data_IF_114043085405
#
_entry.id   IF_114043085405
#
_cell.length_a   1.000
_cell.length_b   1.000
_cell.length_c   1.000
_cell.angle_alpha   90.00
_cell.angle_beta   90.00
_cell.angle_gamma   90.00
#
_symmetry.space_group_name_H-M   'P 1'
#
loop_
_entity.id
_entity.type
_entity.pdbx_description
1 polymer ?
#
# COMPACT_ATOMS: atom_id res chain seq x y z
N UNK A 1 -16.37 14.44 10.68
CA UNK A 1 -16.33 12.54 11.21
C UNK A 1 -15.28 12.20 11.75
N UNK A 2 -15.82 11.56 12.59
CA UNK A 2 -14.85 10.54 13.17
C UNK A 2 -14.26 9.62 12.85
N UNK A 3 -12.64 9.92 13.05
CA UNK A 3 -12.15 8.22 12.30
C UNK A 3 -11.50 7.45 13.35
N UNK A 4 -12.03 6.60 13.58
CA UNK A 4 -11.94 6.00 14.91
C UNK A 4 -10.97 5.14 14.77
N UNK A 5 -10.75 4.62 13.78
CA UNK A 5 -9.06 3.68 13.42
C UNK A 5 -7.80 4.37 13.24
N UNK A 6 -8.15 5.74 13.11
CA UNK A 6 -7.08 6.54 12.90
C UNK A 6 -6.80 8.00 13.92
N UNK A 7 -7.19 7.57 14.86
CA UNK A 7 -8.06 8.67 15.82
C UNK A 7 -6.69 9.27 16.32
N UNK A 8 -5.85 8.38 16.94
CA UNK A 8 -4.43 8.73 17.70
C UNK A 8 -3.29 8.93 16.54
N UNK A 9 -3.30 9.24 15.37
CA UNK A 9 -2.32 8.59 14.60
C UNK A 9 -2.24 10.56 14.41
N UNK A 10 -1.06 10.72 14.26
CA UNK A 10 -0.23 11.90 13.72
C UNK A 10 0.81 11.91 12.81
N UNK A 11 0.43 12.47 11.47
CA UNK A 11 1.87 12.37 10.99
C UNK A 11 2.88 13.48 11.35
N UNK A 12 3.90 12.89 11.29
CA UNK A 12 5.14 13.71 11.53
C UNK A 12 5.66 14.91 10.15
N UNK A 13 7.00 15.20 10.47
CA UNK A 13 6.95 16.57 9.48
C UNK A 13 7.24 15.78 7.99
N UNK A 14 7.27 14.61 7.71
CA UNK A 14 7.43 14.08 6.19
C UNK A 14 5.91 13.78 5.99
N UNK A 15 5.61 13.86 4.79
CA UNK A 15 4.78 13.74 3.74
C UNK A 15 3.85 12.65 4.16
N UNK A 16 2.69 13.05 4.49
CA UNK A 16 1.62 11.49 4.18
C UNK A 16 0.59 11.66 3.65
N UNK A 17 0.35 10.78 2.47
CA UNK A 17 -0.56 10.25 1.33
C UNK A 17 -1.89 10.39 2.46
N UNK A 18 -2.04 10.01 3.70
CA UNK A 18 -3.18 9.66 3.94
C UNK A 18 -3.98 10.85 4.41
N UNK A 19 -3.07 12.04 5.80
CA UNK A 19 -3.14 13.13 6.11
C UNK A 19 -2.32 14.16 6.11
N UNK A 20 -3.43 15.53 5.77
CA UNK A 20 -2.43 16.58 5.37
C UNK A 20 -1.79 17.19 6.43
N UNK A 21 -2.29 17.08 7.05
CA UNK A 21 -1.00 17.78 8.65
C UNK A 21 -1.32 17.46 9.39
N UNK A 22 -0.74 17.92 10.69
CA UNK A 22 -0.60 17.11 11.98
C UNK A 22 -1.65 17.07 12.95
N UNK A 23 -2.98 17.89 12.05
CA UNK A 23 -3.88 17.54 12.86
C UNK A 23 -5.27 16.71 12.56
N UNK A 24 -4.74 15.50 11.93
CA UNK A 24 -5.35 14.45 11.65
C UNK A 24 -6.68 14.61 10.51
N UNK A 25 -6.28 15.77 9.54
CA UNK A 25 -7.10 16.12 8.61
C UNK A 25 -7.03 14.79 7.41
N UNK A 26 -8.02 13.58 7.09
CA UNK A 26 -7.70 13.54 5.66
C UNK A 26 -7.92 14.20 4.71
N UNK A 27 -6.72 13.38 3.79
CA UNK A 27 -7.16 13.83 2.09
C UNK A 27 -8.33 13.83 1.76
N UNK A 28 -8.96 14.16 0.57
CA UNK A 28 -10.53 14.66 0.27
C UNK A 28 -10.50 12.85 -0.41
N UNK A 29 -9.60 12.90 -0.98
CA UNK A 29 -9.57 11.65 -2.04
C UNK A 29 -9.59 9.98 -1.29
N UNK A 30 -9.02 10.17 0.41
CA UNK A 30 -9.10 8.94 1.04
C UNK A 30 -10.68 9.26 1.94
N UNK A 31 -11.33 10.22 1.45
CA UNK A 31 -12.55 9.79 2.31
C UNK A 31 -13.29 8.67 2.43
N UNK A 32 -13.46 8.48 1.43
CA UNK A 32 -14.62 6.98 1.21
C UNK A 32 -13.94 5.53 1.72
N UNK A 33 -12.32 6.01 0.97
CA UNK A 33 -11.47 4.37 2.02
C UNK A 33 -11.67 4.29 3.42
N UNK A 34 -11.46 5.71 3.86
CA UNK A 34 -11.39 5.81 5.27
C UNK A 34 -12.91 5.58 6.03
N UNK A 35 -13.66 5.63 5.32
CA UNK A 35 -15.24 5.50 6.14
C UNK A 35 -15.61 3.91 5.95
N UNK A 36 -14.85 3.17 5.06
CA UNK A 36 -15.08 1.63 4.86
C UNK A 36 -14.15 1.11 6.39
N UNK A 37 -13.04 1.74 6.04
CA UNK A 37 -12.01 1.24 6.92
C UNK A 37 -12.48 1.60 8.74
N UNK A 38 -13.09 2.44 8.37
CA UNK A 38 -13.74 2.88 9.86
C UNK A 38 -14.91 1.85 10.46
N UNK A 39 -15.71 1.54 9.23
CA UNK A 39 -17.09 0.71 9.43
C UNK A 39 -16.51 -0.92 9.46
N UNK A 40 -15.60 -1.08 8.85
CA UNK A 40 -14.44 -2.70 9.13
C UNK A 40 -13.79 -2.96 10.80
N UNK A 41 -13.37 -1.42 10.96
CA UNK A 41 -12.93 -1.84 12.07
C UNK A 41 -11.44 -2.47 12.02
N UNK A 42 -10.31 -2.18 13.50
CA UNK A 42 -9.36 -2.49 13.20
C UNK A 42 -9.24 -3.82 13.31
N UNK A 43 -10.15 -4.69 14.16
CA UNK A 43 -10.05 -6.19 14.52
C UNK A 43 -10.24 -7.04 13.57
N UNK A 44 -11.19 -6.23 12.39
CA UNK A 44 -11.41 -7.24 11.42
C UNK A 44 -10.35 -7.00 9.96
N UNK A 45 -9.40 -5.96 10.18
CA UNK A 45 -8.58 -5.58 8.91
C UNK A 45 -7.40 -6.58 9.75
N UNK A 46 -7.11 -6.80 10.84
CA UNK A 46 -6.11 -7.29 11.26
C UNK A 46 -6.44 -8.95 11.13
N UNK A 47 -7.58 -9.25 11.12
CA UNK A 47 -8.02 -10.85 10.43
C UNK A 47 -7.62 -10.77 9.21
N UNK A 48 -8.04 -10.07 7.61
CA UNK A 48 -7.97 -9.78 7.11
C UNK A 48 -6.66 -10.09 6.43
N UNK A 49 -5.67 -9.36 7.03
CA UNK A 49 -4.34 -8.98 7.07
C UNK A 49 -3.80 -10.52 6.92
N UNK A 50 -3.94 -10.96 8.24
CA UNK A 50 -3.22 -12.72 8.88
C UNK A 50 -4.07 -13.63 7.95
N UNK A 51 -5.30 -13.71 7.38
CA UNK A 51 -5.79 -14.08 6.29
C UNK A 51 -5.24 -14.39 4.96
N UNK A 52 -4.98 -13.12 4.66
CA UNK A 52 -3.96 -12.96 3.20
C UNK A 52 -3.04 -13.71 3.38
N UNK A 53 -1.92 -13.39 4.68
CA UNK A 53 -0.50 -14.00 4.21
C UNK A 53 -0.80 -15.73 4.39
N UNK A 54 -1.50 -16.30 5.39
CA UNK A 54 -1.74 -17.29 5.16
C UNK A 54 -2.26 -17.90 3.73
N UNK A 55 -2.96 -16.94 3.02
CA UNK A 55 -3.10 -17.32 1.74
C UNK A 55 -2.28 -16.78 0.73
N UNK A 56 -1.25 -16.16 0.95
CA UNK A 56 0.43 -16.08 0.20
C UNK A 56 1.56 -17.45 -0.06
N UNK A 57 1.26 -17.65 1.72
CA UNK A 57 2.36 -18.85 1.96
C UNK A 57 1.74 -20.23 1.36
N UNK A 58 -0.07 -20.28 1.37
CA UNK A 58 -0.14 -21.35 0.34
C UNK A 58 0.03 -21.29 -0.77
N UNK A 59 -0.33 -20.47 -1.20
CA UNK A 59 -0.20 -20.51 -2.96
C UNK A 59 1.06 -20.27 -3.03
N UNK A 60 2.14 -20.18 -2.68
CA UNK A 60 4.01 -20.13 -2.80
C UNK A 60 4.32 -19.20 -3.33
N UNK A 61 3.70 -18.13 -2.46
CA UNK A 61 3.97 -16.50 -3.07
C UNK A 61 4.52 -15.82 -2.13
N UNK A 62 6.14 -16.64 -1.63
CA UNK A 62 6.82 -16.68 -0.79
C UNK A 62 8.36 -16.53 -1.19
N UNK A 63 9.17 -16.42 -0.60
CA UNK A 63 10.93 -16.08 -0.84
C UNK A 63 11.64 -16.56 0.10
N UNK A 64 12.75 -17.28 -0.69
CA UNK A 64 13.99 -18.16 0.29
C UNK A 64 14.88 -16.75 0.72
N UNK A 65 15.31 -16.90 1.84
CA UNK A 65 16.99 -16.21 2.61
C UNK A 65 17.72 -17.42 2.29
N UNK A 66 18.79 -17.01 1.24
CA UNK A 66 19.43 -17.88 0.77
C UNK A 66 20.55 -17.23 1.25
N UNK A 67 20.87 -16.05 2.38
CA UNK A 67 22.48 -15.70 3.23
C UNK A 67 22.18 -16.25 4.40
N UNK A 68 21.02 -16.85 4.77
CA UNK A 68 21.20 -17.77 6.31
C UNK A 68 21.92 -18.98 6.67
N UNK A 69 22.05 -20.01 5.25
CA UNK A 69 21.99 -21.30 5.31
C UNK A 69 21.12 -22.16 5.79
N UNK A 70 20.01 -21.41 6.17
CA UNK A 70 18.51 -22.65 6.78
C UNK A 70 18.15 -22.77 5.72
N UNK A 71 18.08 -24.31 5.54
CA UNK A 71 17.18 -24.34 4.44
C UNK A 71 15.87 -25.07 4.55
N UNK A 72 14.97 -24.48 3.78
CA UNK A 72 13.39 -24.37 3.66
C UNK A 72 12.92 -23.51 4.92
N UNK A 73 13.31 -22.26 5.14
CA UNK A 73 12.94 -21.05 5.51
C UNK A 73 12.10 -20.18 4.12
N UNK A 74 10.98 -20.41 4.32
CA UNK A 74 9.96 -19.72 3.67
C UNK A 74 9.41 -18.54 4.13
N UNK A 75 9.62 -17.17 3.27
CA UNK A 75 8.78 -15.89 3.66
C UNK A 75 7.91 -15.55 2.99
N UNK A 76 6.40 -14.89 3.28
CA UNK A 76 5.91 -14.29 2.19
C UNK A 76 6.50 -12.72 2.34
N UNK A 77 6.57 -12.23 1.08
CA UNK A 77 6.24 -11.00 0.87
C UNK A 77 5.62 -9.73 2.00
N UNK A 78 6.29 -9.33 2.77
CA UNK A 78 5.81 -8.38 3.45
C UNK A 78 4.83 -7.41 2.37
N UNK A 79 4.00 -6.84 2.68
CA UNK A 79 3.02 -6.10 2.37
C UNK A 79 1.99 -4.86 3.53
N UNK A 80 1.57 -3.94 2.69
CA UNK A 80 0.87 -2.93 3.84
C UNK A 80 -0.75 -3.48 3.32
N UNK A 81 -1.30 -3.88 4.40
CA UNK A 81 -2.79 -4.11 4.17
C UNK A 81 -3.56 -3.06 4.03
N UNK A 82 -3.03 -1.66 4.12
CA UNK A 82 -3.30 -0.65 3.85
C UNK A 82 -3.75 0.04 2.29
N UNK A 83 -4.52 -0.01 1.66
CA UNK A 83 -3.87 0.61 0.14
C UNK A 83 -3.82 1.64 0.05
N UNK A 84 -2.57 1.98 -1.16
CA UNK A 84 -2.42 3.46 -1.76
C UNK A 84 -2.97 3.62 -2.65
N UNK A 85 -3.83 5.26 -2.56
CA UNK A 85 -4.74 5.73 -3.53
C UNK A 85 -4.03 6.23 -4.15
N UNK A 86 -3.73 6.04 -5.76
CA UNK A 86 -3.85 6.74 -6.62
C UNK A 86 -4.17 7.41 -7.76
N UNK A 87 -4.90 9.01 -7.28
CA UNK A 87 -5.76 9.67 -8.29
C UNK A 87 -5.83 9.47 -9.87
N UNK A 88 -6.75 9.80 -9.86
CA UNK A 88 -7.08 9.68 -12.03
C UNK A 88 -5.99 11.04 -12.57
N UNK A 89 -5.68 11.99 -11.72
CA UNK A 89 -4.97 13.04 -11.74
C UNK A 89 -3.27 12.66 -11.70
N UNK A 90 -2.96 11.73 -10.87
CA UNK A 90 -1.58 11.44 -10.82
C UNK A 90 -1.22 10.48 -11.60
N UNK A 91 -2.41 8.86 -11.55
CA UNK A 91 -2.07 8.62 -12.82
C UNK A 91 -1.67 8.79 -14.27
N UNK A 92 -2.31 9.74 -14.93
CA UNK A 92 -2.44 10.05 -16.18
C UNK A 92 -0.78 10.15 -15.90
N UNK A 93 -0.26 11.41 -15.20
CA UNK A 93 1.10 11.70 -15.10
C UNK A 93 2.04 10.56 -15.09
N UNK A 94 1.72 9.50 -14.24
CA UNK A 94 2.74 8.27 -13.44
C UNK A 94 2.72 7.56 -15.33
N UNK A 95 1.44 7.34 -15.64
CA UNK A 95 1.40 6.98 -17.29
C UNK A 95 2.10 7.39 -18.25
N UNK A 96 2.13 8.88 -18.41
CA UNK A 96 2.98 9.66 -19.46
C UNK A 96 4.26 9.07 -19.19
N UNK A 97 4.86 9.43 -18.37
CA UNK A 97 6.27 9.40 -17.94
C UNK A 97 6.63 7.78 -17.94
N UNK A 98 5.83 7.51 -17.74
CA UNK A 98 6.23 5.73 -18.24
C UNK A 98 6.44 5.13 -19.92
N UNK A 99 5.19 5.74 -20.52
CA UNK A 99 5.27 5.69 -22.02
C UNK A 99 6.83 6.41 -22.41
N UNK A 100 6.87 7.58 -21.44
CA UNK A 100 7.93 7.94 -21.77
C UNK A 100 9.26 7.27 -22.28
N UNK A 101 9.43 6.76 -21.22
CA UNK A 101 10.45 5.90 -20.74
C UNK A 101 10.33 4.70 -21.47
N UNK A 102 9.52 4.07 -21.54
CA UNK A 102 9.67 2.68 -22.68
C UNK A 102 9.24 2.89 -23.84
N UNK A 103 9.15 4.09 -24.28
CA UNK A 103 9.17 4.29 -26.21
C UNK A 103 10.31 4.84 -26.77
N UNK A 104 10.99 5.41 -25.63
CA UNK A 104 12.24 6.19 -26.15
C UNK A 104 13.46 4.91 -26.59
N UNK A 105 13.67 4.44 -25.91
CA UNK A 105 14.56 3.60 -26.17
C UNK A 105 14.18 1.95 -27.22
N UNK A 106 13.11 2.11 -27.26
CA UNK A 106 12.39 1.40 -28.58
C UNK A 106 12.89 2.17 -30.11
N UNK A 107 12.73 3.15 -30.35
CA UNK A 107 12.88 4.52 -31.69
C UNK A 107 14.54 4.77 -31.57
N UNK A 108 15.43 4.42 -30.53
CA UNK A 108 16.56 4.27 -30.52
C UNK A 108 16.93 3.08 -31.02
N UNK A 109 16.45 1.73 -31.33
CA UNK A 109 17.27 0.51 -31.48
C UNK A 109 16.74 0.31 -32.91
N UNK A 110 15.37 1.23 -33.40
CA UNK A 110 14.89 1.30 -34.53
C UNK A 110 15.73 2.03 -35.49
#
# INVERSE_FOLDING_TARGET
MKRYMFSNYRPKNNFDEYFKDNLNSAREILTPLLSSLDNMGLDELNRNHSAAKKLLLRHGATFRLNDTGVKGTERILPFDPLPRIISKHDWITLEAVSYTHLTLPTKRIV
#
